data_IF_955080526048
#
_entry.id   IF_955080526048
#
_cell.length_a   1.000
_cell.length_b   1.000
_cell.length_c   1.000
_cell.angle_alpha   90.00
_cell.angle_beta   90.00
_cell.angle_gamma   90.00
#
_symmetry.space_group_name_H-M   'P 1'
#
loop_
_entity.id
_entity.type
_entity.pdbx_description
1 polymer ?
#
# COMPACT_ATOMS: atom_id res chain seq x y z
N UNK A 1 -3.90 -2.85 29.50
CA UNK A 1 -3.96 -1.94 28.99
C UNK A 1 -4.12 -1.37 27.65
N UNK A 2 -5.05 -0.81 27.41
CA UNK A 2 -4.83 -0.38 26.38
C UNK A 2 -4.93 1.17 25.62
N UNK A 3 -4.06 1.89 24.69
CA UNK A 3 -3.83 3.17 24.31
C UNK A 3 -4.43 3.93 22.89
N UNK A 4 -5.70 4.67 23.16
CA UNK A 4 -5.66 5.79 21.49
C UNK A 4 -4.91 6.30 21.19
N UNK A 5 -5.13 6.76 19.57
CA UNK A 5 -4.14 7.81 18.99
C UNK A 5 -5.52 8.21 17.97
N UNK A 6 -6.09 9.13 17.68
CA UNK A 6 -6.57 9.84 16.63
C UNK A 6 -6.07 10.93 15.81
N UNK A 7 -5.41 10.62 14.86
CA UNK A 7 -5.25 12.10 14.16
C UNK A 7 -6.92 12.07 13.16
N UNK A 8 -7.35 13.50 13.08
CA UNK A 8 -7.97 13.94 12.45
C UNK A 8 -8.05 15.08 10.88
N UNK A 9 -8.84 14.64 10.24
CA UNK A 9 -8.45 16.08 9.01
C UNK A 9 -7.23 16.03 8.22
N UNK A 10 -6.93 14.38 8.24
CA UNK A 10 -5.81 14.43 7.07
C UNK A 10 -5.85 14.58 6.13
N UNK A 11 -5.28 15.31 5.21
CA UNK A 11 -5.62 16.23 4.00
C UNK A 11 -4.94 14.72 2.53
N UNK A 12 -5.52 13.43 3.34
CA UNK A 12 -5.38 12.21 2.35
C UNK A 12 -6.55 11.28 2.30
N UNK A 13 -6.47 10.77 1.18
CA UNK A 13 -8.28 10.33 0.67
C UNK A 13 -8.03 8.80 1.33
N UNK A 14 -8.83 8.26 2.06
CA UNK A 14 -8.84 7.13 2.94
C UNK A 14 -8.42 5.96 2.42
N UNK A 15 -8.88 5.47 0.97
CA UNK A 15 -8.61 4.43 -0.01
C UNK A 15 -6.61 4.39 0.13
N UNK A 16 -6.24 5.45 -0.27
CA UNK A 16 -4.93 5.60 0.34
C UNK A 16 -3.76 5.23 1.24
N UNK A 17 -4.36 5.61 2.78
CA UNK A 17 -4.30 5.17 3.95
C UNK A 17 -4.63 4.03 4.47
N UNK A 18 -6.04 3.10 3.39
CA UNK A 18 -6.07 1.59 3.66
C UNK A 18 -4.96 1.05 3.52
N UNK A 19 -4.71 1.46 2.39
CA UNK A 19 -3.59 0.01 2.11
C UNK A 19 -2.16 -0.11 2.59
N UNK A 20 -1.95 1.00 3.81
CA UNK A 20 -1.34 1.41 4.35
C UNK A 20 -1.62 0.54 5.61
N UNK A 21 -2.52 0.83 6.18
CA UNK A 21 -3.23 0.39 7.29
C UNK A 21 -3.09 -0.91 7.89
N UNK A 22 -3.42 -1.49 6.63
CA UNK A 22 -3.95 -2.70 6.19
C UNK A 22 -2.54 -4.37 6.42
N UNK A 23 -1.39 -3.08 6.41
CA UNK A 23 -0.05 -3.77 6.20
C UNK A 23 0.42 -4.02 7.79
N UNK A 24 0.16 -3.19 8.45
CA UNK A 24 0.65 -2.90 10.24
C UNK A 24 -0.58 -3.28 11.48
N UNK A 25 -1.67 -3.56 10.77
CA UNK A 25 -3.05 -4.69 11.74
C UNK A 25 -2.04 -5.64 12.38
N UNK A 26 -3.03 -5.97 13.67
CA UNK A 26 -2.25 -6.97 14.03
C UNK A 26 -0.67 -7.53 14.47
N UNK A 27 0.23 -6.18 13.65
CA UNK A 27 1.44 -6.16 13.82
C UNK A 27 1.86 -6.06 15.67
N UNK A 28 3.55 -6.30 15.68
CA UNK A 28 3.86 -5.92 16.98
C UNK A 28 4.44 -3.93 16.67
N UNK A 29 4.70 -3.82 17.60
CA UNK A 29 4.98 -2.19 17.21
C UNK A 29 6.78 -2.20 16.61
N UNK A 30 6.97 -2.62 17.28
CA UNK A 30 8.78 -2.64 16.33
C UNK A 30 8.94 -2.94 15.33
N UNK A 31 7.89 -4.04 14.35
CA UNK A 31 7.34 -4.54 13.26
C UNK A 31 6.53 -3.20 12.43
N UNK A 32 5.73 -2.89 13.01
CA UNK A 32 4.74 -1.76 12.42
C UNK A 32 5.97 -0.57 12.06
N UNK A 33 6.86 0.03 12.98
CA UNK A 33 7.69 0.56 12.84
C UNK A 33 8.43 1.04 11.19
N UNK A 34 9.35 -0.39 11.27
CA UNK A 34 10.15 -1.06 10.06
C UNK A 34 9.36 -0.61 9.02
N UNK A 35 8.00 -1.01 8.76
CA UNK A 35 6.92 -1.13 7.67
C UNK A 35 6.96 0.48 7.10
N UNK A 36 6.54 0.93 8.03
CA UNK A 36 6.35 2.36 8.02
C UNK A 36 7.08 3.16 7.89
N UNK A 37 8.27 2.96 8.56
CA UNK A 37 9.76 3.99 7.87
C UNK A 37 10.51 3.41 6.47
N UNK A 38 10.44 1.99 5.99
CA UNK A 38 10.53 1.11 4.52
C UNK A 38 9.67 1.88 3.55
N UNK A 39 8.11 2.18 4.23
CA UNK A 39 7.31 2.30 2.97
C UNK A 39 7.72 3.48 2.13
N UNK A 40 7.55 3.56 1.00
CA UNK A 40 7.30 4.43 -0.12
C UNK A 40 6.27 4.97 -0.10
N UNK A 41 4.85 4.88 0.65
CA UNK A 41 3.64 5.45 0.21
C UNK A 41 4.13 6.86 1.06
N UNK A 42 3.43 7.97 0.88
CA UNK A 42 3.19 9.32 1.75
C UNK A 42 2.03 8.59 2.18
N UNK A 43 1.35 7.72 2.60
CA UNK A 43 0.33 8.09 3.87
C UNK A 43 1.26 7.52 4.96
N UNK A 44 2.13 6.68 4.94
CA UNK A 44 3.09 6.21 5.51
C UNK A 44 3.98 6.95 6.43
N UNK A 45 4.26 8.26 6.58
CA UNK A 45 4.91 9.29 7.36
C UNK A 45 3.68 9.33 8.01
N UNK A 46 2.32 9.98 7.75
CA UNK A 46 1.58 10.22 8.30
C UNK A 46 1.06 9.40 9.59
N UNK A 47 1.02 8.12 9.35
CA UNK A 47 0.35 6.83 9.93
C UNK A 47 1.62 6.78 11.34
N UNK A 48 2.93 7.02 10.87
CA UNK A 48 3.67 6.80 11.83
C UNK A 48 3.87 7.23 13.13
N UNK A 49 3.54 8.86 12.81
CA UNK A 49 3.24 10.20 13.76
C UNK A 49 1.92 9.54 14.59
N UNK A 50 0.66 9.02 14.40
CA UNK A 50 -0.36 8.66 14.83
C UNK A 50 0.20 7.40 15.46
N UNK A 51 0.46 6.73 14.91
CA UNK A 51 1.51 5.00 15.73
C UNK A 51 2.82 5.49 16.79
N UNK A 52 3.32 6.79 16.55
CA UNK A 52 3.94 7.22 18.09
C UNK A 52 3.43 7.78 18.98
N UNK A 53 2.66 8.16 18.48
CA UNK A 53 1.64 9.29 19.58
C UNK A 53 0.74 8.16 20.63
N UNK A 54 0.49 7.16 19.95
CA UNK A 54 -0.53 5.86 20.12
C UNK A 54 0.83 4.97 21.62
N UNK A 55 1.96 4.70 21.22
CA UNK A 55 2.80 4.37 21.93
C UNK A 55 3.31 5.51 23.25
N UNK A 56 3.32 6.65 22.74
CA UNK A 56 3.45 8.07 23.78
C UNK A 56 2.48 7.76 24.74
N UNK A 57 1.22 7.64 24.03
CA UNK A 57 -0.10 7.95 25.19
C UNK A 57 -0.07 6.19 25.86
N UNK A 58 0.53 5.10 25.78
CA UNK A 58 0.43 4.10 26.38
C UNK A 58 1.53 4.37 27.65
N UNK A 59 2.93 4.92 27.10
CA UNK A 59 3.76 4.87 28.44
C UNK A 59 3.20 5.87 29.28
N UNK A 60 2.42 6.93 28.96
CA UNK A 60 2.03 8.44 29.70
C UNK A 60 0.68 7.61 30.90
N UNK A 61 -0.04 6.35 30.41
CA UNK A 61 -0.64 5.87 31.11
C UNK A 61 -0.09 4.88 32.18
N UNK A 62 1.18 3.91 31.49
CA UNK A 62 1.36 3.22 32.39
C UNK A 62 2.21 4.12 33.77
N UNK A 63 3.24 4.86 33.39
CA UNK A 63 3.66 5.81 34.11
C UNK A 63 2.58 6.37 35.53
N UNK A 64 1.45 6.56 35.15
CA UNK A 64 0.05 7.01 36.06
C UNK A 64 -0.49 6.01 36.55
N UNK A 65 -0.07 4.59 36.17
CA UNK A 65 -0.69 3.44 37.15
C UNK A 65 0.34 2.77 37.73
N UNK A 66 1.77 3.68 37.98
CA UNK A 66 2.79 2.71 38.24
C UNK A 66 3.27 1.81 37.50
N UNK A 67 2.78 1.32 36.72
CA UNK A 67 3.26 -0.38 36.16
C UNK A 67 3.93 -0.28 34.96
N UNK A 68 5.16 -0.95 35.33
CA UNK A 68 6.16 -0.89 33.98
C UNK A 68 6.15 -1.88 32.95
N UNK A 69 5.48 -0.93 31.98
CA UNK A 69 5.48 -1.04 30.31
C UNK A 69 6.75 -1.10 29.28
N UNK A 70 6.26 -2.03 28.76
CA UNK A 70 7.96 -2.70 27.83
C UNK A 70 6.90 -2.47 26.47
N UNK A 71 7.49 -1.33 25.54
CA UNK A 71 7.45 -1.03 24.41
C UNK A 71 7.06 -1.75 23.36
N UNK A 72 8.24 -2.89 23.39
CA UNK A 72 8.54 -3.93 22.82
C UNK A 72 6.76 -5.20 22.83
N UNK A 73 6.42 -5.22 23.70
CA UNK A 73 5.86 -5.98 23.86
C UNK A 73 3.89 -5.65 23.64
N UNK A 74 4.04 -4.07 23.19
CA UNK A 74 3.15 -3.55 22.36
C UNK A 74 2.22 -4.63 21.07
N UNK A 75 1.24 -4.27 20.80
CA UNK A 75 1.11 -4.70 19.21
C UNK A 75 -0.30 -3.87 19.19
N UNK A 76 -0.53 -3.94 17.88
CA UNK A 76 -1.74 -2.87 16.98
C UNK A 76 -2.63 -3.87 17.39
N UNK A 77 -3.26 -3.63 18.29
CA UNK A 77 -5.15 -4.71 18.14
C UNK A 77 -6.14 -4.21 17.13
N UNK A 78 -6.26 -2.66 16.67
CA UNK A 78 -6.95 -2.29 16.25
C UNK A 78 -6.64 -0.89 15.22
N UNK A 79 -7.03 -0.90 13.94
CA UNK A 79 -6.78 0.34 13.08
C UNK A 79 -7.57 1.02 11.72
N UNK A 80 -7.95 1.61 11.80
CA UNK A 80 -8.70 2.01 11.15
C UNK A 80 -8.97 3.65 10.75
N UNK A 81 -8.80 3.71 9.35
CA UNK A 81 -9.85 5.00 8.00
C UNK A 81 -10.92 4.98 7.90
N UNK A 82 -11.08 6.31 9.17
CA UNK A 82 -12.57 6.79 8.33
C UNK A 82 -12.71 7.80 7.19
N UNK A 83 -13.57 8.08 6.97
CA UNK A 83 -13.87 9.25 5.17
C UNK A 83 -13.97 10.18 7.01
N UNK A 84 -13.39 11.69 6.07
CA UNK A 84 -13.82 12.74 6.91
C UNK A 84 -14.47 13.65 5.78
N UNK A 85 -14.40 15.10 6.49
CA UNK A 85 -14.87 16.27 5.30
C UNK A 85 -14.29 16.08 3.82
N UNK A 86 -15.27 16.01 3.03
CA UNK A 86 -14.86 16.47 1.43
C UNK A 86 -14.85 17.67 1.17
N UNK A 87 -13.42 18.74 0.64
CA UNK A 87 -14.05 19.88 -0.27
C UNK A 87 -14.16 19.71 -1.19
N UNK A 88 -15.57 20.22 -2.10
CA UNK A 88 -15.95 20.56 -3.42
C UNK A 88 -15.47 21.38 -4.06
N UNK A 89 -14.67 21.31 -5.39
CA UNK A 89 -14.25 22.44 -5.62
C UNK A 89 -14.09 22.34 -7.30
N UNK A 90 -14.08 23.05 -8.55
CA UNK A 90 -14.38 22.75 -9.55
C UNK A 90 -13.18 22.97 -10.56
N UNK A 91 -12.99 22.22 -11.51
CA UNK A 91 -12.07 22.47 -13.08
C UNK A 91 -12.64 23.12 -14.22
N UNK A 92 -12.47 23.61 -14.59
CA UNK A 92 -12.73 24.01 -16.17
C UNK A 92 -12.54 22.91 -17.30
N UNK A 93 -13.33 22.82 -18.08
CA UNK A 93 -13.74 21.70 -19.11
C UNK A 93 -13.79 22.47 -20.01
N UNK A 94 -13.78 21.73 -21.54
CA UNK A 94 -14.30 22.08 -22.99
C UNK A 94 -15.54 22.20 -22.76
N UNK A 95 -15.80 23.28 -23.86
CA UNK A 95 -17.03 24.10 -24.32
C UNK A 95 -17.92 24.54 -23.06
N UNK A 96 -17.66 25.11 -21.95
CA UNK A 96 -17.80 26.01 -20.80
C UNK A 96 -17.81 25.12 -20.12
N UNK A 97 -17.56 23.82 -19.60
CA UNK A 97 -17.94 22.52 -18.67
C UNK A 97 -17.69 22.78 -17.46
N UNK A 98 -18.41 22.39 -16.42
CA UNK A 98 -17.46 22.57 -15.12
C UNK A 98 -17.49 20.90 -14.82
N UNK A 99 -16.60 20.47 -14.04
CA UNK A 99 -16.19 19.41 -13.89
C UNK A 99 -16.46 19.15 -12.58
N UNK A 100 -16.60 18.88 -11.32
CA UNK A 100 -16.39 18.53 -9.84
C UNK A 100 -15.07 17.87 -9.04
N UNK A 101 -14.20 18.36 -9.14
CA UNK A 101 -13.22 17.91 -8.03
C UNK A 101 -13.15 17.54 -6.10
N UNK A 102 -13.21 16.11 -5.92
CA UNK A 102 -13.46 15.97 -4.64
C UNK A 102 -11.91 15.84 -3.63
N UNK A 103 -11.98 17.00 -3.09
CA UNK A 103 -10.77 16.74 -1.99
C UNK A 103 -10.96 16.59 -0.81
N UNK A 104 -10.74 14.99 -0.72
CA UNK A 104 -11.31 13.88 0.41
C UNK A 104 -10.23 14.31 1.38
N UNK A 105 -10.66 14.26 2.48
CA UNK A 105 -9.98 14.13 3.90
C UNK A 105 -10.09 12.68 4.89
N UNK A 106 -8.94 12.39 5.34
CA UNK A 106 -9.25 10.88 6.20
C UNK A 106 -9.13 10.96 7.69
N UNK A 107 -9.89 10.40 8.69
CA UNK A 107 -9.48 10.44 9.92
C UNK A 107 -8.82 8.78 10.03
N UNK A 108 -7.76 9.07 10.81
CA UNK A 108 -6.92 7.97 11.45
C UNK A 108 -7.18 7.21 12.65
N UNK A 109 -7.40 6.25 13.12
CA UNK A 109 -7.64 5.68 14.64
C UNK A 109 -6.80 4.25 14.45
N UNK A 110 -6.26 4.66 15.54
CA UNK A 110 -5.04 3.40 16.17
C UNK A 110 -5.19 2.98 17.32
N UNK A 111 -5.22 2.19 17.64
CA UNK A 111 -5.39 1.39 19.28
C UNK A 111 -4.46 0.55 19.73
N UNK A 112 -3.53 0.61 20.38
CA UNK A 112 -2.45 -0.39 20.80
C UNK A 112 -2.53 -0.68 22.42
N UNK A 113 -2.62 -2.27 22.40
CA UNK A 113 -2.32 -3.10 23.60
C UNK A 113 -1.11 -4.15 23.76
N UNK A 114 -0.98 -3.73 25.31
CA UNK A 114 -0.27 -4.91 25.79
C UNK A 114 -0.59 -6.65 25.57
N UNK A 115 0.39 -6.92 24.98
CA UNK A 115 0.08 -8.33 24.67
C UNK A 115 0.63 -9.43 25.86
N UNK A 116 -0.24 -9.76 26.53
CA UNK A 116 -0.23 -10.99 27.22
C UNK A 116 0.44 -12.19 26.79
N UNK A 117 1.95 -12.66 27.23
CA UNK A 117 2.53 -13.44 26.38
C UNK A 117 1.69 -15.06 25.71
N UNK A 118 1.49 -14.76 24.52
CA UNK A 118 0.89 -16.10 23.91
C UNK A 118 2.61 -17.15 23.99
N UNK A 119 1.82 -18.14 24.52
CA UNK A 119 3.10 -19.52 24.47
C UNK A 119 3.97 -19.18 22.93
N UNK A 120 5.18 -18.86 23.08
CA UNK A 120 6.05 -19.37 22.18
C UNK A 120 5.90 -20.96 21.65
N UNK A 121 5.69 -21.03 20.18
CA UNK A 121 5.47 -22.20 20.21
C UNK A 121 6.96 -22.08 20.23
N UNK A 122 7.81 -23.83 20.75
CA UNK A 122 8.69 -24.21 20.81
C UNK A 122 10.11 -23.77 19.77
N UNK A 123 10.85 -22.91 20.09
CA UNK A 123 11.47 -22.87 18.77
C UNK A 123 12.54 -24.29 18.19
N UNK A 124 11.66 -24.89 17.18
CA UNK A 124 12.71 -25.85 16.35
C UNK A 124 14.38 -26.06 16.43
N UNK A 125 14.87 -26.56 17.11
CA UNK A 125 16.31 -26.56 17.08
C UNK A 125 16.18 -28.20 16.16
N UNK A 126 16.75 -27.95 15.12
CA UNK A 126 18.01 -28.89 14.47
C UNK A 126 18.54 -29.11 13.19
N UNK A 127 19.75 -28.26 13.03
CA UNK A 127 20.39 -28.39 11.82
C UNK A 127 21.27 -29.51 12.12
N UNK A 128 20.77 -30.56 11.08
CA UNK A 128 21.43 -31.86 10.81
C UNK A 128 21.51 -32.69 9.59
N UNK A 129 21.65 -32.25 8.57
CA UNK A 129 22.69 -32.67 7.42
C UNK A 129 21.82 -34.06 6.56
N UNK A 130 22.51 -33.48 5.11
CA UNK A 130 22.13 -34.76 3.57
C UNK A 130 20.85 -34.38 2.92
N UNK A 131 20.99 -33.94 1.48
CA UNK A 131 21.84 -34.38 0.44
C UNK A 131 21.28 -33.93 -0.65
N UNK A 132 22.20 -33.66 -1.58
CA UNK A 132 22.35 -33.24 -2.81
C UNK A 132 21.37 -33.32 -4.04
N UNK A 133 20.67 -32.45 -4.65
CA UNK A 133 20.60 -32.17 -6.05
C UNK A 133 21.00 -30.82 -6.45
N UNK A 134 22.48 -30.44 -7.45
CA UNK A 134 22.99 -29.86 -8.54
C UNK A 134 21.79 -29.49 -9.42
N UNK A 135 22.45 -27.83 -9.70
CA UNK A 135 21.54 -27.40 -10.81
C UNK A 135 22.10 -27.39 -11.91
N UNK A 136 20.84 -27.45 -12.78
CA UNK A 136 21.49 -27.98 -14.47
C UNK A 136 21.94 -26.17 -14.76
N UNK A 137 23.80 -25.92 -15.03
CA UNK A 137 23.90 -25.05 -15.25
C UNK A 137 23.54 -24.12 -16.69
N UNK A 138 23.48 -22.91 -17.13
CA UNK A 138 23.67 -22.23 -18.22
C UNK A 138 24.80 -22.67 -18.69
N UNK A 139 25.02 -23.10 -19.86
CA UNK A 139 26.11 -22.94 -21.20
C UNK A 139 25.32 -22.84 -22.60
N UNK A 140 25.02 -21.83 -22.95
CA UNK A 140 24.66 -21.22 -24.13
C UNK A 140 25.76 -21.80 -25.25
N UNK A 141 24.75 -21.91 -26.43
CA UNK A 141 25.63 -21.67 -28.07
C UNK A 141 24.56 -21.98 -29.00
N UNK A 142 24.35 -20.28 -29.95
CA UNK A 142 23.51 -20.07 -30.94
C UNK A 142 23.88 -21.37 -31.99
N UNK A 143 22.29 -21.73 -32.56
CA UNK A 143 21.94 -21.39 -34.34
C UNK A 143 21.27 -21.99 -34.87
N UNK A 144 20.42 -20.96 -36.32
CA UNK A 144 19.77 -21.64 -37.07
C UNK A 144 18.02 -21.67 -36.46
N UNK A 145 17.50 -21.10 -37.46
CA UNK A 145 15.93 -21.40 -37.63
C UNK A 145 14.95 -20.12 -37.18
N UNK A 146 14.90 -19.10 -38.08
CA UNK A 146 14.18 -17.77 -38.62
C UNK A 146 13.05 -18.22 -39.61
N UNK A 147 11.87 -18.55 -39.05
CA UNK A 147 10.42 -18.76 -39.67
C UNK A 147 9.75 -17.52 -39.18
N UNK A 148 9.62 -16.49 -40.06
CA UNK A 148 8.42 -15.42 -39.07
C UNK A 148 6.84 -15.97 -39.93
N UNK A 149 5.90 -15.91 -39.34
CA UNK A 149 4.98 -16.18 -39.69
C UNK A 149 4.04 -14.28 -39.31
N UNK A 150 4.20 -14.06 -40.58
CA UNK A 150 3.14 -12.09 -40.83
C UNK A 150 1.95 -12.45 -40.41
N UNK A 151 1.82 -11.61 -39.68
CA UNK A 151 0.17 -11.02 -39.48
C UNK A 151 -0.28 -9.99 -40.79
N UNK A 152 -0.93 -10.42 -41.85
CA UNK A 152 -1.24 -9.35 -42.76
C UNK A 152 -1.79 -8.27 -42.52
N UNK A 153 -1.69 -7.06 -42.52
CA UNK A 153 -1.98 -5.54 -42.24
C UNK A 153 -2.53 -5.17 -44.11
N UNK A 154 -3.64 -4.45 -43.78
CA UNK A 154 -4.80 -4.25 -45.08
C UNK A 154 -4.04 -3.37 -46.33
N UNK A 155 -3.99 -3.85 -47.19
CA UNK A 155 -3.37 -2.78 -48.66
C UNK A 155 -4.79 -2.44 -49.46
N UNK A 156 -4.42 -0.73 -49.24
CA UNK A 156 -5.38 -0.03 -50.43
C UNK A 156 -4.70 -0.36 -51.37
N UNK A 157 -5.33 -0.68 -52.86
CA UNK A 157 -4.84 -0.50 -54.08
C UNK A 157 -6.19 0.40 -54.79
N UNK A 158 -5.84 1.74 -55.04
CA UNK A 158 -6.19 2.55 -55.84
C UNK A 158 -5.74 2.11 -57.58
N UNK A 159 -6.92 2.06 -58.21
CA UNK A 159 -6.83 1.79 -59.43
C UNK A 159 -7.81 3.20 -60.56
N UNK A 160 -6.86 3.53 -61.33
CA UNK A 160 -7.40 4.98 -62.23
C UNK A 160 -8.80 5.07 -62.74
N UNK A 161 -9.82 6.13 -62.86
CA UNK A 161 -9.70 7.12 -64.00
C UNK A 161 -11.58 6.70 -64.62
N UNK A 162 -11.88 6.59 -64.22
CA UNK A 162 -13.35 7.60 -65.29
C UNK A 162 -14.24 8.55 -65.36
N UNK A 163 -13.81 9.49 -66.47
CA UNK A 163 -14.21 11.26 -66.35
C UNK A 163 -16.05 11.08 -66.70
N UNK A 164 -16.27 12.03 -66.40
CA UNK A 164 -17.84 12.62 -66.87
C UNK A 164 -18.21 13.37 -65.80
N UNK A 165 -18.51 14.66 -65.78
CA UNK A 165 -18.83 15.77 -66.71
C UNK A 165 -20.72 15.93 -66.41
N UNK A 166 -21.37 16.31 -65.79
CA UNK A 166 -22.79 16.95 -65.83
C UNK A 166 -23.17 17.27 -64.80
N UNK A 167 -24.05 18.24 -64.02
CA UNK A 167 -24.35 19.71 -64.47
C UNK A 167 -25.11 20.15 -63.74
N UNK A 168 -24.76 21.79 -63.20
CA UNK A 168 -25.78 22.59 -62.50
C UNK A 168 -25.83 22.49 -60.70
#
# INVERSE_FOLDING_TARGET
>A
MEARAIQRTVRQSARKMRLVIDQIRGQAVPQAYAILRFSKKLAAKQIHKVLKSAVANAEQRAQRENVALDVDRLRVKYAVVNEGQTLKRFTPAAMGRATPIKKRTSHVEIHVEAQAPAPKAPPAKAGAKAEAIAPPARAGAAAAGKTKSKRPKAKKAGAKSKKKKASR
#
